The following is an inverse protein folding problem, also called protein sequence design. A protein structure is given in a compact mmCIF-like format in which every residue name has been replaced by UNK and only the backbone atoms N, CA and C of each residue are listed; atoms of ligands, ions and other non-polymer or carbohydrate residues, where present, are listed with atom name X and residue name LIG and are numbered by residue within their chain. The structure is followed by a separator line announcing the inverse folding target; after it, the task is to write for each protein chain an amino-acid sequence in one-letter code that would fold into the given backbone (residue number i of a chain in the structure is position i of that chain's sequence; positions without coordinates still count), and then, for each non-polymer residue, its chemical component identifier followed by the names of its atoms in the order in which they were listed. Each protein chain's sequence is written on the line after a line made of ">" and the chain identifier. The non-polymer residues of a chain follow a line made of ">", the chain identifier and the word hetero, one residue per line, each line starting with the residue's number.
data_IF_055326933830
#
_entry.id   IF_055326933830
#
_cell.length_a   1.000
_cell.length_b   1.000
_cell.length_c   1.000
_cell.angle_alpha   90.00
_cell.angle_beta   90.00
_cell.angle_gamma   90.00
#
_symmetry.space_group_name_H-M   'P 1'
#
loop_
_entity.id
_entity.type
_entity.pdbx_description
1 polymer ?
#
# COMPACT_ATOMS: atom_id res chain seq x y z
N UNK A 1 -3.69 -8.31 -4.40
CA UNK A 1 -2.77 -9.36 -4.39
C UNK A 1 -2.47 -9.74 -2.81
N UNK A 2 -2.38 -10.77 -2.32
CA UNK A 2 -1.90 -11.04 -1.05
C UNK A 2 -0.65 -12.53 -1.32
N UNK A 3 0.76 -11.74 -0.54
CA UNK A 3 1.64 -12.52 -0.12
C UNK A 3 1.01 -12.64 1.67
N UNK A 4 0.71 -14.61 1.51
CA UNK A 4 0.96 -15.15 2.58
C UNK A 4 2.04 -15.11 3.62
N UNK A 5 1.20 -15.69 4.90
CA UNK A 5 2.52 -16.09 5.86
C UNK A 5 3.36 -17.07 5.11
N UNK A 6 4.78 -16.28 5.70
CA UNK A 6 6.17 -17.33 5.10
C UNK A 6 6.48 -17.45 3.60
N UNK A 7 5.43 -16.56 3.22
CA UNK A 7 6.01 -16.46 1.82
C UNK A 7 6.53 -15.63 1.34
N UNK A 8 7.63 -15.55 0.82
CA UNK A 8 8.84 -14.89 -0.17
C UNK A 8 8.87 -14.67 -1.68
N UNK A 9 8.66 -12.99 -1.92
CA UNK A 9 8.74 -12.53 -3.45
C UNK A 9 9.61 -11.71 -3.79
N UNK A 10 10.45 -11.75 -4.24
CA UNK A 10 11.20 -11.09 -5.10
C UNK A 10 10.76 -10.29 -6.11
N UNK A 11 10.07 -9.45 -6.73
CA UNK A 11 9.35 -8.67 -7.57
C UNK A 11 8.98 -7.52 -7.48
N UNK A 12 8.33 -6.85 -8.83
CA UNK A 12 7.58 -5.36 -9.21
C UNK A 12 6.56 -6.02 -8.95
N UNK A 13 5.55 -5.65 -8.12
CA UNK A 13 4.04 -6.25 -8.47
C UNK A 13 2.67 -4.92 -8.14
N UNK A 14 1.87 -5.05 -9.21
CA UNK A 14 1.31 -4.06 -9.25
C UNK A 14 0.12 -4.30 -9.04
N UNK A 15 -0.84 -3.86 -8.20
CA UNK A 15 -2.36 -4.20 -8.19
C UNK A 15 -3.20 -2.93 -7.28
N UNK A 16 -4.34 -3.41 -7.52
CA UNK A 16 -5.06 -2.22 -6.74
C UNK A 16 -5.21 -1.95 -5.34
N UNK A 17 -4.86 -3.58 -4.45
CA UNK A 17 -4.55 -3.45 -2.89
C UNK A 17 -3.90 -4.58 -3.05
N UNK A 18 -3.28 -4.85 -2.15
CA UNK A 18 -1.50 -5.51 -1.72
C UNK A 18 -2.01 -5.68 -0.44
N UNK A 19 -1.95 -7.37 0.38
CA UNK A 19 -1.78 -7.14 1.50
C UNK A 19 -0.07 -8.04 1.59
N UNK A 20 0.35 -7.63 2.75
CA UNK A 20 1.51 -8.21 2.62
C UNK A 20 1.58 -8.84 4.28
N UNK A 21 1.70 -10.56 4.54
CA UNK A 21 1.74 -11.65 5.63
C UNK A 21 3.14 -11.93 5.60
N UNK A 22 3.89 -12.10 4.00
CA UNK A 22 5.26 -12.81 4.25
C UNK A 22 6.42 -11.54 3.90
N UNK A 23 7.22 -11.65 3.46
CA UNK A 23 8.16 -11.17 3.23
C UNK A 23 8.26 -10.95 1.54
N UNK A 24 8.04 -9.40 1.26
CA UNK A 24 8.06 -8.85 -0.48
C UNK A 24 9.64 -8.06 -0.73
N UNK A 25 10.19 -8.35 -1.23
CA UNK A 25 11.24 -7.87 -2.31
C UNK A 25 11.67 -7.16 -3.18
N UNK A 26 11.56 -5.77 -3.37
CA UNK A 26 11.22 -5.28 -4.83
C UNK A 26 10.23 -3.80 -4.92
N UNK A 27 9.86 -3.58 -5.97
CA UNK A 27 9.38 -2.08 -5.98
C UNK A 27 7.56 -2.52 -6.23
N UNK A 28 6.77 -2.09 -5.39
CA UNK A 28 5.04 -2.10 -5.06
C UNK A 28 4.08 -1.19 -5.76
N UNK A 29 3.74 -1.43 -6.55
CA UNK A 29 2.43 -0.15 -6.65
C UNK A 29 1.31 -0.21 -6.31
N UNK A 30 0.54 0.34 -5.43
CA UNK A 30 -1.06 -0.32 -5.28
C UNK A 30 -1.57 1.43 -5.22
N UNK A 31 -2.76 1.17 -6.69
CA UNK A 31 -3.75 2.24 -6.56
C UNK A 31 -4.36 2.70 -5.76
N UNK A 32 -5.11 1.67 -4.54
CA UNK A 32 -5.86 1.97 -3.44
C UNK A 32 -4.88 2.01 -2.33
N UNK A 33 -4.36 0.56 -2.07
CA UNK A 33 -4.10 1.09 -0.42
C UNK A 33 -3.22 -0.81 -0.44
N UNK A 34 -2.14 -0.42 0.12
CA UNK A 34 -1.07 -1.27 1.14
C UNK A 34 -1.02 -1.46 2.72
N UNK A 35 -1.43 -2.99 2.74
CA UNK A 35 -1.41 -3.14 4.56
C UNK A 35 -0.24 -4.74 4.63
N UNK A 36 0.18 -4.52 5.79
CA UNK A 36 1.41 -5.00 6.17
C UNK A 36 0.81 -5.77 7.61
N UNK A 37 0.79 -7.41 7.21
CA UNK A 37 0.45 -7.87 8.79
C UNK A 37 1.47 -8.01 9.40
N UNK A 38 1.42 -8.47 10.86
CA UNK A 38 2.71 -8.43 11.42
C UNK A 38 3.62 -9.08 11.55
N UNK A 39 3.49 -10.59 10.84
CA UNK A 39 4.82 -10.95 10.41
C UNK A 39 5.12 -10.60 8.63
N UNK A 40 4.69 -9.29 8.45
CA UNK A 40 4.71 -9.05 6.74
C UNK A 40 6.17 -8.26 6.62
N UNK A 41 6.85 -8.27 5.75
CA UNK A 41 8.29 -7.60 5.69
C UNK A 41 8.36 -7.04 4.25
N UNK A 42 8.79 -6.11 3.83
CA UNK A 42 8.78 -5.03 2.63
C UNK A 42 10.32 -4.70 2.96
N UNK A 43 11.24 -5.24 1.79
CA UNK A 43 12.56 -4.48 1.39
C UNK A 43 12.90 -3.55 0.39
N UNK A 44 12.39 -2.65 -0.01
CA UNK A 44 12.33 -1.76 -1.52
C UNK A 44 11.60 -0.87 -1.31
N UNK A 45 10.98 -0.64 -2.71
CA UNK A 45 10.04 0.38 -3.22
C UNK A 45 8.79 0.66 -2.54
N UNK A 46 8.19 1.35 -2.21
CA UNK A 46 6.39 1.39 -2.19
C UNK A 46 5.78 2.94 -2.66
N UNK A 47 4.69 2.55 -3.73
CA UNK A 47 4.30 3.53 -4.34
C UNK A 47 2.74 3.18 -4.18
N UNK A 48 2.01 4.11 -2.66
CA UNK A 48 0.31 3.56 -2.96
C UNK A 48 -0.50 4.70 -2.64
N UNK A 49 -2.00 4.58 -2.70
CA UNK A 49 -3.06 6.02 -2.39
C UNK A 49 -3.17 6.12 -0.90
N UNK A 50 -2.97 4.84 -0.05
CA UNK A 50 -2.89 4.45 1.63
C UNK A 50 -2.08 3.58 1.53
N UNK A 51 -1.65 3.39 3.47
CA UNK A 51 -0.75 2.16 3.22
C UNK A 51 -0.85 2.80 5.23
N UNK A 52 -1.33 0.86 5.17
CA UNK A 52 -0.93 0.80 7.12
C UNK A 52 0.13 -0.43 7.47
N UNK A 53 0.45 -0.33 8.44
CA UNK A 53 1.81 -1.05 8.93
C UNK A 53 1.04 -1.47 10.72
N UNK A 54 0.85 -3.02 10.55
CA UNK A 54 0.58 -3.29 12.11
C UNK A 54 1.57 -3.56 12.94
N UNK A 55 1.31 -3.81 13.92
CA UNK A 55 2.62 -4.16 15.19
C UNK A 55 3.00 -5.58 14.49
N UNK A 56 4.65 -5.13 14.81
CA UNK A 56 5.33 -6.14 14.36
C UNK A 56 6.01 -5.92 13.04
N UNK A 57 5.74 -5.69 12.17
CA UNK A 57 5.43 -5.36 10.60
C UNK A 57 6.75 -4.15 10.70
N UNK A 58 8.10 -5.06 9.49
CA UNK A 58 8.65 -4.70 9.03
C UNK A 58 8.67 -3.91 7.91
N UNK A 59 9.40 -2.78 7.78
CA UNK A 59 9.50 -2.00 6.33
C UNK A 59 10.61 -1.50 6.22
N UNK A 60 11.75 -1.75 5.19
CA UNK A 60 13.08 -0.68 4.67
C UNK A 60 13.26 -0.77 3.25
N UNK A 61 12.98 1.03 3.00
CA UNK A 61 13.03 1.57 1.64
C UNK A 61 12.23 2.55 1.69
N UNK A 62 11.50 2.93 0.52
CA UNK A 62 10.90 4.17 0.47
C UNK A 62 9.42 3.96 0.44
N UNK A 63 8.37 5.04 1.12
CA UNK A 63 7.43 4.87 0.83
C UNK A 63 7.02 5.90 0.36
N UNK A 64 6.04 6.12 -0.87
CA UNK A 64 5.09 6.88 -1.30
C UNK A 64 3.98 6.79 -1.55
N UNK A 65 3.43 7.65 -0.56
CA UNK A 65 2.08 8.15 -0.16
C UNK A 65 1.05 8.37 -0.98
N UNK A 66 0.55 8.97 -2.13
CA UNK A 66 0.11 9.70 -3.26
C UNK A 66 -1.42 9.90 -2.81
N UNK A 67 -2.22 10.38 -2.13
CA UNK A 67 -3.35 10.74 -2.26
C UNK A 67 -4.15 11.18 -3.30
N UNK A 68 -4.90 10.25 -4.13
CA UNK A 68 -5.80 11.02 -5.20
C UNK A 68 -6.11 12.40 -4.46
N UNK A 69 -5.96 13.38 -4.88
CA UNK A 69 -6.83 14.75 -5.29
C UNK A 69 -7.67 14.27 -4.71
N UNK A 70 -8.74 14.93 -3.59
CA UNK A 70 -9.81 14.83 -3.00
C UNK A 70 -10.48 15.61 -3.77
N UNK A 71 -11.60 15.31 -4.97
CA UNK A 71 -12.02 15.91 -5.21
C UNK A 71 -13.37 16.01 -4.43
N UNK A 72 -13.91 17.26 -3.97
CA UNK A 72 -14.18 17.83 -2.61
C UNK A 72 -15.19 18.30 -4.08
N UNK A 73 -16.91 17.54 -3.80
CA UNK A 73 -17.45 17.39 -4.46
C UNK A 73 -18.22 19.34 -4.42
N UNK A 74 -18.08 19.96 -5.45
CA UNK A 74 -18.55 21.49 -5.01
C UNK A 74 -19.48 21.80 -4.15
N UNK A 75 -20.18 22.67 -3.28
CA UNK A 75 -21.09 22.70 -2.62
C UNK A 75 -22.63 22.95 -3.39
N UNK A 76 -23.51 22.26 -3.44
CA UNK A 76 -24.40 22.91 -4.40
C UNK A 76 -24.69 24.31 -4.61
N UNK A 77 -24.89 24.56 -5.50
CA UNK A 77 -24.95 26.12 -5.49
C UNK A 77 -26.54 26.34 -4.59
N UNK A 78 -26.18 27.31 -3.81
CA UNK A 78 -27.93 28.10 -2.91
C UNK A 78 -28.51 29.02 -4.17
N UNK A 79 -29.41 28.23 -3.64
CA UNK A 79 -30.55 28.46 -4.54
C UNK A 79 -30.80 29.85 -4.70
N UNK A 80 -31.45 31.27 -5.31
CA UNK A 80 -31.85 32.28 -5.30
C UNK A 80 -33.26 32.35 -4.44
#
# INVERSE_FOLDING_TARGET
>A
MLVGEGAQVDANIDAAAIVIGGTVRGNLSASTRVEILPSGVLTGTLRTGSFSAADGASVKGEIWVERPATTRPAPPPAGG
#
